data_IF_286863566729
#
_entry.id   IF_286863566729
#
_cell.length_a   1.000
_cell.length_b   1.000
_cell.length_c   1.000
_cell.angle_alpha   90.00
_cell.angle_beta   90.00
_cell.angle_gamma   90.00
#
_symmetry.space_group_name_H-M   'P 1'
#
loop_
_entity.id
_entity.type
_entity.pdbx_description
1 polymer ?
#
# COMPACT_ATOMS: atom_id res chain seq x y z
N UNK A 1 2.16 25.01 -25.54
CA UNK A 1 1.13 23.43 -26.00
C UNK A 1 0.30 23.92 -27.12
N UNK A 2 0.10 23.25 -28.07
CA UNK A 2 -0.99 23.34 -29.04
C UNK A 2 -2.42 23.34 -28.55
N UNK A 3 -3.45 23.63 -28.42
CA UNK A 3 -4.97 23.77 -28.45
C UNK A 3 -5.40 22.63 -28.33
N UNK A 4 -4.80 21.65 -29.83
CA UNK A 4 -5.40 20.42 -30.12
C UNK A 4 -4.61 19.29 -28.93
N UNK A 5 -3.77 19.57 -28.45
CA UNK A 5 -2.80 18.53 -27.82
C UNK A 5 -3.40 18.62 -26.05
N UNK A 6 -3.69 19.69 -25.59
CA UNK A 6 -4.39 20.03 -24.62
C UNK A 6 -5.95 19.74 -24.61
N UNK A 7 -6.47 19.77 -25.83
CA UNK A 7 -7.98 19.32 -25.96
C UNK A 7 -8.07 17.67 -25.34
N UNK A 8 -7.24 17.45 -26.39
CA UNK A 8 -7.18 15.75 -25.90
C UNK A 8 -6.48 15.14 -24.80
N UNK A 9 -5.33 15.69 -24.39
CA UNK A 9 -4.99 15.66 -22.74
C UNK A 9 -6.38 15.82 -21.68
N UNK A 10 -7.21 16.80 -22.15
CA UNK A 10 -8.20 17.44 -21.24
C UNK A 10 -9.26 16.47 -21.40
N UNK A 11 -9.68 15.93 -22.22
CA UNK A 11 -10.41 14.45 -22.31
C UNK A 11 -9.93 12.84 -21.81
N UNK A 12 -8.52 12.87 -21.92
CA UNK A 12 -8.22 11.99 -21.45
C UNK A 12 -7.96 11.83 -19.60
N UNK A 13 -7.26 13.09 -19.16
CA UNK A 13 -7.62 13.43 -17.90
C UNK A 13 -9.34 12.83 -17.30
N UNK A 14 -9.99 13.21 -17.75
CA UNK A 14 -11.37 13.70 -17.64
C UNK A 14 -12.24 11.73 -17.30
N UNK A 15 -11.53 11.24 -18.24
CA UNK A 15 -11.50 9.38 -17.47
C UNK A 15 -11.08 9.24 -16.84
N UNK A 16 -9.79 9.69 -16.46
CA UNK A 16 -8.94 9.12 -15.06
C UNK A 16 -9.43 10.00 -14.08
N UNK A 17 -9.57 11.03 -13.83
CA UNK A 17 -10.41 11.45 -12.50
C UNK A 17 -12.10 11.08 -12.66
N UNK A 18 -12.34 10.43 -13.37
CA UNK A 18 -14.04 9.96 -13.63
C UNK A 18 -14.24 9.42 -14.39
N UNK A 19 -13.85 7.54 -14.03
CA UNK A 19 -13.91 6.71 -15.25
C UNK A 19 -15.64 6.54 -15.64
N UNK A 20 -15.84 6.31 -16.76
CA UNK A 20 -17.10 5.88 -16.81
C UNK A 20 -17.64 4.43 -16.36
N UNK A 21 -18.83 3.82 -16.00
CA UNK A 21 -18.78 2.60 -15.63
C UNK A 21 -19.07 1.89 -16.65
N UNK A 22 -18.47 0.41 -17.03
CA UNK A 22 -18.76 -0.60 -17.57
C UNK A 22 -19.95 -1.17 -18.13
N UNK A 23 -21.16 -0.72 -17.36
CA UNK A 23 -22.64 -0.52 -17.80
C UNK A 23 -23.36 0.47 -16.99
N UNK A 24 -24.34 1.16 -17.98
CA UNK A 24 -25.31 1.99 -16.80
C UNK A 24 -24.91 3.48 -17.01
N UNK A 25 -25.73 4.46 -16.62
CA UNK A 25 -24.83 5.74 -16.38
C UNK A 25 -24.40 5.76 -15.21
N UNK A 26 -23.04 6.69 -14.71
CA UNK A 26 -22.16 7.02 -14.00
C UNK A 26 -21.01 6.84 -14.34
N UNK A 27 -19.97 7.09 -13.00
CA UNK A 27 -18.41 6.65 -12.62
C UNK A 27 -18.43 5.95 -11.55
N UNK A 28 -17.48 5.24 -11.59
CA UNK A 28 -16.82 4.24 -10.62
C UNK A 28 -15.83 5.43 -9.95
N UNK A 29 -15.40 4.93 -8.33
CA UNK A 29 -14.67 5.33 -7.90
C UNK A 29 -13.53 5.16 -8.54
N UNK A 30 -12.44 5.86 -9.11
CA UNK A 30 -10.93 5.45 -9.05
C UNK A 30 -9.93 5.02 -7.94
N UNK A 31 -10.26 5.49 -7.06
CA UNK A 31 -9.62 5.17 -5.79
C UNK A 31 -8.00 5.76 -5.89
N UNK A 32 -8.10 7.11 -6.05
CA UNK A 32 -7.02 7.66 -6.63
C UNK A 32 -6.75 8.16 -4.83
N UNK A 33 -5.76 8.49 -4.61
CA UNK A 33 -5.23 9.16 -3.54
C UNK A 33 -5.60 10.44 -3.48
N UNK A 34 -5.91 10.95 -2.10
CA UNK A 34 -6.72 12.68 -1.99
C UNK A 34 -5.75 13.71 -2.62
N UNK A 35 -4.47 13.18 -2.34
CA UNK A 35 -3.08 14.05 -2.95
C UNK A 35 -3.02 14.24 -4.27
N UNK A 36 -3.10 12.99 -5.39
CA UNK A 36 -3.48 13.26 -6.69
C UNK A 36 -4.10 13.35 -7.21
N UNK A 37 -5.46 13.39 -6.48
CA UNK A 37 -6.80 13.45 -7.00
C UNK A 37 -7.16 15.00 -6.92
N UNK A 38 -6.18 15.89 -5.74
CA UNK A 38 -6.60 17.42 -6.01
C UNK A 38 -5.46 17.97 -7.07
N UNK A 39 -4.45 17.08 -7.48
CA UNK A 39 -3.17 17.33 -8.81
C UNK A 39 -4.35 17.37 -10.09
N UNK A 40 -4.62 16.24 -10.19
CA UNK A 40 -5.42 15.82 -11.25
C UNK A 40 -6.68 16.75 -11.53
N UNK A 41 -7.26 17.41 -10.79
CA UNK A 41 -8.16 18.17 -10.76
C UNK A 41 -7.83 19.84 -11.50
N UNK A 42 -6.18 19.75 -10.59
CA UNK A 42 -5.65 21.39 -10.48
C UNK A 42 -5.89 21.10 -12.30
N UNK A 43 -5.06 20.05 -12.82
CA UNK A 43 -4.35 19.43 -14.11
C UNK A 43 -5.33 19.97 -15.19
N UNK A 44 -6.33 19.63 -15.33
CA UNK A 44 -8.15 19.34 -15.56
C UNK A 44 -8.64 20.83 -15.30
N UNK A 45 -8.45 21.89 -14.54
CA UNK A 45 -8.93 23.03 -14.25
C UNK A 45 -7.78 24.46 -15.19
N UNK A 46 -6.71 24.25 -14.92
CA UNK A 46 -5.59 24.46 -16.32
C UNK A 46 -6.11 24.30 -17.56
N UNK A 47 -5.75 23.03 -17.91
CA UNK A 47 -6.53 22.76 -19.70
C UNK A 47 -7.67 23.47 -19.67
N UNK A 48 -9.03 23.37 -19.26
CA UNK A 48 -10.13 23.44 -19.20
C UNK A 48 -9.94 25.28 -19.42
N UNK A 49 -9.46 25.82 -18.44
CA UNK A 49 -9.37 27.68 -18.42
C UNK A 49 -8.81 28.04 -19.99
N UNK A 50 -7.72 27.49 -20.68
CA UNK A 50 -6.52 27.63 -21.33
C UNK A 50 -7.31 27.05 -22.77
N UNK A 51 -7.94 25.85 -22.80
CA UNK A 51 -8.61 25.35 -23.88
C UNK A 51 -10.61 26.32 -24.23
N UNK A 52 -11.09 26.52 -23.38
CA UNK A 52 -12.72 26.89 -23.37
C UNK A 52 -12.43 28.51 -23.90
N UNK A 53 -12.59 28.53 -25.25
CA UNK A 53 -13.02 30.25 -25.71
C UNK A 53 -13.81 31.11 -25.14
N UNK A 54 -14.78 30.64 -24.19
CA UNK A 54 -15.53 31.22 -23.00
C UNK A 54 -14.87 31.84 -22.01
N UNK A 55 -13.27 31.33 -21.65
CA UNK A 55 -12.53 31.69 -20.85
C UNK A 55 -11.86 32.60 -20.78
N UNK A 56 -12.35 33.74 -19.59
CA UNK A 56 -10.93 34.64 -19.71
C UNK A 56 -9.39 34.55 -20.18
N UNK A 57 -8.91 33.85 -19.65
CA UNK A 57 -7.29 32.87 -19.77
C UNK A 57 -7.38 32.34 -21.06
N UNK A 58 -8.14 32.03 -21.85
CA UNK A 58 -8.18 31.64 -23.08
C UNK A 58 -7.45 31.55 -24.39
N UNK A 59 -6.23 30.60 -24.46
CA UNK A 59 -4.70 30.51 -24.84
C UNK A 59 -3.89 31.26 -24.41
N UNK A 60 -4.21 31.41 -22.70
CA UNK A 60 -3.00 32.47 -22.06
C UNK A 60 -2.59 31.30 -21.11
N UNK A 61 -1.53 30.43 -21.18
CA UNK A 61 -1.24 29.44 -20.42
C UNK A 61 -0.77 29.33 -19.02
N UNK A 62 -0.04 30.85 -18.98
CA UNK A 62 0.39 31.26 -17.71
C UNK A 62 -0.75 32.14 -16.82
N UNK A 63 -1.31 32.70 -17.14
CA UNK A 63 -3.16 32.90 -16.50
C UNK A 63 -3.86 31.90 -16.49
N UNK A 64 -3.85 30.63 -17.45
CA UNK A 64 -4.78 30.32 -16.49
C UNK A 64 -4.33 29.13 -15.60
N UNK A 65 -2.62 29.02 -15.23
CA UNK A 65 -2.00 28.11 -14.72
C UNK A 65 -2.47 28.85 -13.15
N UNK A 66 -2.71 30.32 -13.50
CA UNK A 66 -2.12 31.34 -11.69
C UNK A 66 -3.90 31.18 -11.55
N UNK A 67 -4.90 31.12 -12.40
CA UNK A 67 -6.02 30.83 -11.94
C UNK A 67 -6.52 29.61 -11.44
N UNK A 68 -6.02 28.46 -12.18
CA UNK A 68 -6.26 27.16 -11.35
C UNK A 68 -5.86 26.98 -10.31
N UNK A 69 -4.30 27.59 -9.99
CA UNK A 69 -4.25 27.57 -8.76
C UNK A 69 -4.69 28.64 -7.79
N UNK A 70 -5.19 29.57 -7.47
CA UNK A 70 -6.23 30.02 -7.20
C UNK A 70 -7.72 29.70 -6.25
N UNK A 71 -8.12 29.42 -7.46
CA UNK A 71 -9.28 28.26 -7.47
C UNK A 71 -9.21 27.32 -6.08
N UNK A 72 -8.05 26.75 -6.71
CA UNK A 72 -7.10 25.99 -5.27
C UNK A 72 -7.18 26.02 -3.91
N UNK A 73 -7.31 27.36 -3.70
CA UNK A 73 -6.76 27.65 -2.81
C UNK A 73 -5.23 27.74 -2.35
N UNK A 74 -3.93 28.07 -3.45
CA UNK A 74 -2.82 28.34 -3.91
C UNK A 74 -2.50 29.10 -4.53
N UNK A 75 -1.21 29.57 -4.28
CA UNK A 75 -0.23 30.78 -5.09
C UNK A 75 0.43 30.32 -6.10
N UNK A 76 0.91 31.25 -6.53
CA UNK A 76 2.05 31.20 -7.95
C UNK A 76 2.96 29.80 -7.76
N UNK A 77 3.56 29.29 -6.90
CA UNK A 77 4.34 28.10 -6.49
C UNK A 77 3.65 26.84 -7.40
N UNK A 78 2.03 26.79 -6.23
CA UNK A 78 1.61 25.88 -7.29
C UNK A 78 1.13 25.66 -8.74
N UNK A 79 0.58 27.25 -9.71
CA UNK A 79 0.79 27.62 -10.64
C UNK A 79 1.79 27.26 -11.25
N UNK A 80 3.37 27.11 -10.79
CA UNK A 80 5.00 26.66 -11.48
C UNK A 80 3.83 24.84 -11.58
N UNK A 81 4.03 24.50 -10.31
CA UNK A 81 3.92 23.22 -10.57
C UNK A 81 2.78 22.71 -11.37
N UNK A 82 1.95 22.98 -11.22
CA UNK A 82 0.37 22.37 -12.70
C UNK A 82 0.95 22.82 -13.56
N UNK A 83 2.04 23.56 -14.32
CA UNK A 83 2.49 24.02 -15.67
C UNK A 83 3.41 23.00 -16.18
N UNK A 84 4.16 22.60 -15.40
CA UNK A 84 4.99 21.24 -15.06
C UNK A 84 4.59 19.94 -15.40
N UNK A 85 3.54 19.59 -14.06
CA UNK A 85 2.50 17.98 -14.55
C UNK A 85 1.82 18.30 -15.77
N UNK A 86 0.96 19.61 -16.09
CA UNK A 86 0.82 19.46 -17.25
C UNK A 86 1.19 19.29 -18.64
N UNK A 87 2.57 20.02 -18.69
CA UNK A 87 3.41 19.61 -19.79
C UNK A 87 4.13 17.93 -19.94
N UNK A 88 4.42 17.62 -18.76
CA UNK A 88 5.09 16.20 -18.52
C UNK A 88 3.71 15.30 -19.12
N UNK A 89 2.11 15.75 -18.70
CA UNK A 89 1.59 14.74 -19.18
C UNK A 89 1.17 14.83 -20.98
N UNK A 90 1.12 16.01 -21.71
CA UNK A 90 1.18 16.64 -22.85
C UNK A 90 2.25 15.55 -23.64
N UNK A 91 3.12 15.64 -23.04
CA UNK A 91 4.72 14.89 -23.72
C UNK A 91 4.07 13.26 -23.46
N UNK A 92 3.62 12.75 -21.99
CA UNK A 92 3.28 11.21 -21.77
C UNK A 92 2.45 11.28 -20.78
N UNK A 93 1.33 11.08 -22.02
CA UNK A 93 -0.05 10.55 -21.03
C UNK A 93 0.03 9.59 -20.04
N UNK A 94 1.44 8.78 -20.05
CA UNK A 94 1.15 7.74 -19.09
C UNK A 94 1.78 8.25 -17.54
N UNK A 95 2.12 9.61 -17.25
CA UNK A 95 2.72 10.05 -16.04
C UNK A 95 1.86 10.84 -15.10
N UNK A 96 1.56 10.21 -14.28
CA UNK A 96 0.48 10.62 -13.43
C UNK A 96 1.88 11.51 -12.01
N UNK A 97 0.67 12.37 -11.54
CA UNK A 97 1.43 13.05 -10.49
C UNK A 97 1.81 12.17 -8.80
N UNK A 98 3.12 11.87 -8.86
CA UNK A 98 2.98 11.08 -7.73
C UNK A 98 3.00 11.38 -6.36
N UNK A 99 2.79 11.21 -5.43
CA UNK A 99 2.43 11.31 -3.84
C UNK A 99 3.60 11.37 -3.54
N UNK A 100 4.46 12.73 -2.71
CA UNK A 100 5.82 12.57 -2.17
C UNK A 100 5.61 12.31 -0.84
N UNK A 101 4.11 12.54 -0.09
CA UNK A 101 4.32 11.95 0.94
C UNK A 101 3.61 10.66 1.26
N UNK A 102 3.96 10.06 2.94
CA UNK A 102 3.85 9.01 3.18
C UNK A 102 4.55 7.64 2.69
N UNK A 103 5.78 7.77 1.83
CA UNK A 103 6.58 7.25 1.59
C UNK A 103 8.20 7.28 2.16
N UNK A 104 8.08 8.29 3.08
CA UNK A 104 9.22 8.66 4.09
C UNK A 104 9.58 7.21 5.22
N UNK A 105 8.64 6.65 5.30
CA UNK A 105 8.49 5.35 6.66
C UNK A 105 8.17 4.29 6.02
N UNK A 106 8.01 3.71 4.50
CA UNK A 106 8.15 2.08 4.61
C UNK A 106 8.95 1.55 5.21
N UNK A 107 8.24 0.53 6.02
CA UNK A 107 9.33 -0.49 7.00
C UNK A 107 10.15 -1.77 6.06
N UNK A 108 11.23 -1.78 5.94
CA UNK A 108 11.92 -2.95 5.14
C UNK A 108 10.88 -3.79 5.12
N UNK A 109 9.90 -4.56 5.94
CA UNK A 109 9.16 -5.61 5.26
C UNK A 109 8.54 -5.27 4.26
N UNK A 110 8.18 -3.89 3.23
CA UNK A 110 7.62 -4.00 2.17
C UNK A 110 8.57 -4.70 0.74
N UNK A 111 9.65 -5.15 1.18
CA UNK A 111 10.34 -6.02 0.10
C UNK A 111 9.84 -7.58 0.52
N UNK A 112 8.87 -7.94 -0.31
CA UNK A 112 8.35 -8.95 -0.37
C UNK A 112 9.33 -10.31 0.43
N UNK A 113 10.52 -10.24 -0.30
CA UNK A 113 11.61 -11.44 -0.53
C UNK A 113 12.33 -11.56 0.92
N UNK A 114 12.86 -10.53 1.28
CA UNK A 114 13.10 -10.32 3.17
C UNK A 114 12.01 -10.53 3.92
N UNK A 115 10.49 -10.41 3.83
CA UNK A 115 9.56 -10.81 4.66
C UNK A 115 9.20 -11.96 4.50
N UNK A 116 9.27 -12.60 3.25
CA UNK A 116 9.73 -14.31 3.41
C UNK A 116 10.51 -14.91 3.96
N UNK A 117 11.90 -14.60 3.45
CA UNK A 117 12.96 -14.94 4.07
C UNK A 117 12.79 -14.92 5.95
N UNK A 118 12.60 -13.78 6.41
CA UNK A 118 11.84 -13.41 7.80
C UNK A 118 11.34 -14.26 8.20
N UNK A 119 9.84 -14.19 7.66
CA UNK A 119 8.90 -15.56 8.22
C UNK A 119 9.36 -17.40 8.10
N UNK A 120 10.40 -17.46 6.79
CA UNK A 120 10.67 -19.04 6.81
C UNK A 120 11.60 -19.05 8.46
N UNK A 121 12.83 -17.63 8.73
CA UNK A 121 13.38 -17.90 10.18
C UNK A 121 12.58 -18.36 11.30
N UNK A 122 11.66 -17.76 11.22
CA UNK A 122 10.69 -17.51 12.20
C UNK A 122 10.00 -18.59 12.44
N UNK A 123 9.98 -19.79 11.55
CA UNK A 123 8.86 -20.91 11.55
C UNK A 123 10.24 -21.68 12.03
N UNK A 124 11.22 -21.84 11.77
CA UNK A 124 12.18 -22.69 12.20
C UNK A 124 12.37 -22.66 13.58
N UNK A 125 12.42 -21.13 13.81
CA UNK A 125 12.30 -21.02 15.67
C UNK A 125 11.29 -21.62 15.73
N UNK A 126 10.35 -21.56 16.13
CA UNK A 126 9.20 -22.03 16.67
C UNK A 126 9.13 -23.21 17.13
N UNK A 127 9.97 -23.80 16.34
CA UNK A 127 10.27 -25.20 16.69
C UNK A 127 11.25 -25.56 17.77
N UNK A 128 12.31 -24.12 17.98
CA UNK A 128 13.16 -24.33 19.17
C UNK A 128 12.83 -24.22 20.56
N UNK A 129 13.10 -24.60 21.61
CA UNK A 129 12.70 -24.05 23.06
C UNK A 129 13.04 -22.43 23.44
N UNK A 130 13.43 -21.73 22.54
CA UNK A 130 13.33 -20.29 22.74
C UNK A 130 12.67 -19.69 22.03
N UNK A 131 11.50 -19.71 21.24
CA UNK A 131 10.61 -19.32 20.65
C UNK A 131 10.75 -17.95 20.05
N UNK A 132 9.85 -17.46 19.67
CA UNK A 132 9.76 -16.15 18.34
C UNK A 132 10.15 -14.94 19.28
N UNK A 133 11.04 -14.12 19.65
CA UNK A 133 11.42 -13.05 19.94
C UNK A 133 11.92 -11.92 18.89
N UNK A 134 11.32 -11.01 19.26
CA UNK A 134 12.53 -9.66 19.04
C UNK A 134 13.82 -9.78 18.95
N UNK A 135 14.31 -10.31 19.83
CA UNK A 135 15.93 -10.47 19.48
C UNK A 135 16.15 -11.64 18.64
N UNK A 136 15.55 -12.77 18.18
CA UNK A 136 15.57 -13.56 17.48
C UNK A 136 15.71 -12.88 15.77
N UNK A 137 14.46 -11.75 15.60
CA UNK A 137 14.30 -10.94 14.40
C UNK A 137 15.13 -9.91 14.18
N UNK A 138 15.96 -9.30 15.38
CA UNK A 138 16.83 -8.63 15.46
C UNK A 138 18.19 -9.70 14.70
N UNK A 139 18.40 -10.55 15.43
CA UNK A 139 20.25 -11.10 15.53
C UNK A 139 19.83 -11.70 14.13
N UNK A 140 18.57 -12.43 12.97
CA UNK A 140 18.59 -12.68 11.82
C UNK A 140 18.79 -11.48 10.85
N UNK A 141 18.11 -10.68 11.15
CA UNK A 141 18.59 -8.99 10.34
C UNK A 141 19.60 -8.65 10.72
N UNK A 142 20.64 -8.65 11.85
CA UNK A 142 22.29 -8.41 11.62
C UNK A 142 23.08 -9.68 10.69
N UNK A 143 22.20 -10.24 10.30
CA UNK A 143 23.35 -11.29 9.95
C UNK A 143 23.96 -10.81 8.85
N UNK A 144 25.44 -10.62 8.29
CA UNK A 144 26.18 -9.92 7.57
C UNK A 144 25.93 -9.73 6.21
N UNK A 145 25.31 -11.74 5.89
CA UNK A 145 24.71 -11.77 4.37
C UNK A 145 23.27 -11.27 4.71
N UNK A 146 22.25 -11.12 5.04
CA UNK A 146 21.48 -10.64 5.25
C UNK A 146 21.40 -9.12 5.38
N UNK A 147 22.03 -8.28 5.84
CA UNK A 147 22.60 -7.10 6.00
C UNK A 147 23.08 -6.51 4.18
N UNK A 148 24.41 -7.27 4.01
CA UNK A 148 24.69 -6.97 2.33
C UNK A 148 23.56 -7.44 1.34
N UNK A 149 23.07 -8.34 1.51
CA UNK A 149 21.61 -9.01 0.78
C UNK A 149 20.78 -7.80 0.23
N UNK A 150 20.01 -7.20 1.55
CA UNK A 150 19.15 -6.03 1.39
C UNK A 150 19.64 -4.62 1.92
N UNK A 151 21.14 -4.48 1.02
CA UNK A 151 21.75 -2.69 2.05
C UNK A 151 21.38 -2.36 2.94
N UNK A 152 21.25 -3.10 4.20
CA UNK A 152 20.78 -2.67 5.72
C UNK A 152 22.23 -2.04 6.05
N UNK A 153 21.82 -0.99 6.28
CA UNK A 153 23.53 -0.09 6.59
C UNK A 153 23.12 0.17 8.32
N UNK A 154 22.29 -0.01 9.05
CA UNK A 154 22.32 0.12 10.21
C UNK A 154 22.02 -0.86 10.73
N UNK A 155 22.03 -1.14 12.29
CA UNK A 155 21.87 -2.34 13.34
C UNK A 155 20.24 -2.38 13.33
N UNK A 156 19.32 -3.10 13.41
CA UNK A 156 17.49 -2.98 13.13
C UNK A 156 18.05 -2.46 14.97
N UNK A 157 17.27 -2.02 15.59
CA UNK A 157 16.81 -2.13 17.07
C UNK A 157 15.89 -2.95 17.33
N UNK A 158 15.95 -3.69 18.67
CA UNK A 158 14.94 -4.20 19.30
C UNK A 158 13.46 -4.02 19.33
N UNK A 159 13.08 -2.61 19.39
CA UNK A 159 12.00 -1.75 19.03
C UNK A 159 11.47 -1.92 17.42
N UNK A 160 12.33 -1.66 16.84
CA UNK A 160 12.00 -1.92 15.19
C UNK A 160 11.93 -3.18 14.65
N UNK A 161 12.31 -4.22 15.06
CA UNK A 161 12.27 -6.02 15.41
C UNK A 161 10.47 -6.00 16.10
N UNK A 162 10.46 -5.41 17.25
CA UNK A 162 8.95 -5.69 17.57
C UNK A 162 8.09 -5.23 16.93
N UNK A 163 7.91 -4.38 16.07
CA UNK A 163 6.68 -3.78 15.25
C UNK A 163 6.87 -4.43 14.33
N UNK A 164 8.46 -5.33 13.46
CA UNK A 164 7.76 -6.23 12.52
C UNK A 164 7.35 -7.30 12.93
N UNK A 165 6.98 -7.66 14.21
CA UNK A 165 6.49 -8.63 14.72
C UNK A 165 5.19 -8.70 14.75
N UNK A 166 4.96 -7.49 15.05
CA UNK A 166 3.28 -7.20 15.04
C UNK A 166 3.05 -6.93 13.84
N UNK A 167 3.11 -6.16 12.93
CA UNK A 167 3.06 -6.36 11.22
C UNK A 167 2.75 -7.10 10.81
N UNK A 168 3.67 -8.55 10.92
CA UNK A 168 3.89 -9.74 10.65
C UNK A 168 2.59 -10.26 11.26
N UNK A 169 1.83 -10.12 12.10
CA UNK A 169 0.84 -10.96 12.60
C UNK A 169 0.79 -11.29 13.74
N UNK A 170 2.44 -11.23 14.60
CA UNK A 170 2.59 -11.97 15.84
C UNK A 170 2.05 -11.38 16.62
N UNK A 171 1.30 -12.27 18.02
CA UNK A 171 0.40 -11.57 18.81
C UNK A 171 1.17 -12.28 20.50
N UNK A 172 2.15 -11.75 21.24
CA UNK A 172 2.58 -12.30 22.36
C UNK A 172 1.11 -11.99 23.47
N UNK A 173 0.79 -13.32 23.67
CA UNK A 173 -0.37 -13.28 25.04
C UNK A 173 0.04 -14.21 25.95
N UNK A 174 -0.13 -14.35 26.98
CA UNK A 174 -0.31 -15.72 28.44
C UNK A 174 -1.08 -16.54 27.52
N UNK A 175 -0.38 -18.03 27.00
CA UNK A 175 -1.68 -18.49 27.21
C UNK A 175 -2.81 -18.66 27.71
N UNK A 176 -3.86 -18.49 27.86
CA UNK A 176 -4.81 -18.63 28.20
C UNK A 176 -5.03 -20.02 29.12
N UNK A 177 -4.68 -19.95 30.63
CA UNK A 177 -5.21 -20.84 31.26
C UNK A 177 -6.22 -21.59 31.55
N UNK A 178 -6.51 -22.39 30.42
CA UNK A 178 -8.02 -22.66 29.77
C UNK A 178 -7.74 -23.84 30.13
N UNK A 179 -9.07 -24.51 30.82
CA UNK A 179 -8.69 -26.32 30.71
C UNK A 179 -9.04 -27.31 29.86
N UNK A 180 -9.21 -26.72 28.58
CA UNK A 180 -9.29 -27.22 27.05
C UNK A 180 -7.54 -26.86 26.31
N UNK A 181 -6.50 -26.81 26.80
CA UNK A 181 -5.36 -26.72 25.97
C UNK A 181 -4.86 -27.57 25.52
N UNK A 182 -4.87 -28.75 26.41
CA UNK A 182 -4.24 -30.13 25.42
C UNK A 182 -5.48 -30.73 26.18
N UNK A 183 -6.82 -30.80 26.12
CA UNK A 183 -7.97 -31.17 26.53
C UNK A 183 -7.75 -33.34 25.71
N UNK A 184 -7.25 -33.47 24.04
CA UNK A 184 -6.76 -34.39 23.46
C UNK A 184 -5.85 -35.23 24.36
N UNK A 185 -5.04 -34.78 25.21
CA UNK A 185 -3.66 -35.68 25.90
C UNK A 185 -4.14 -36.47 27.16
N UNK A 186 -5.39 -35.68 27.50
CA UNK A 186 -6.27 -36.23 29.00
C UNK A 186 -6.15 -37.88 28.67
N UNK A 187 -5.89 -38.96 29.50
CA UNK A 187 -5.79 -39.99 29.41
C UNK A 187 -7.23 -40.74 28.93
N UNK A 188 -8.46 -40.33 29.79
CA UNK A 188 -9.56 -40.10 29.57
C UNK A 188 -10.19 -39.77 28.25
N UNK A 189 -9.70 -38.57 27.72
CA UNK A 189 -10.44 -38.30 26.28
C UNK A 189 -9.69 -39.09 25.41
N UNK A 190 -8.17 -39.48 25.35
CA UNK A 190 -7.53 -40.18 24.78
C UNK A 190 -8.21 -42.23 24.59
N UNK A 191 -8.37 -42.29 26.04
CA UNK A 191 -8.64 -43.92 25.81
C UNK A 191 -10.33 -43.79 25.50
N UNK A 192 -11.24 -42.70 25.42
CA UNK A 192 -12.36 -42.81 25.19
C UNK A 192 -12.42 -42.72 23.54
N UNK A 193 -11.55 -42.05 22.68
CA UNK A 193 -11.18 -41.50 21.03
C UNK A 193 -10.49 -42.91 20.64
N UNK A 194 -10.02 -43.85 21.11
CA UNK A 194 -8.94 -45.16 20.51
C UNK A 194 -10.17 -46.46 20.51
N UNK A 195 -11.06 -46.22 21.72
CA UNK A 195 -11.86 -47.41 22.22
C UNK A 195 -13.14 -47.26 21.45
N UNK A 196 -13.44 -46.21 21.66
CA UNK A 196 -14.88 -45.67 21.30
C UNK A 196 -15.34 -45.05 20.17
N UNK A 197 -14.70 -43.89 19.83
CA UNK A 197 -15.02 -43.26 18.79
C UNK A 197 -14.75 -43.50 17.52
N UNK A 198 -12.88 -43.73 17.39
CA UNK A 198 -12.44 -44.58 16.14
C UNK A 198 -12.98 -45.78 15.82
N UNK A 199 -13.25 -46.89 16.70
CA UNK A 199 -13.79 -48.14 16.23
C UNK A 199 -15.18 -47.55 15.25
N UNK A 200 -16.20 -46.70 16.21
CA UNK A 200 -17.40 -46.60 15.70
C UNK A 200 -17.26 -45.63 14.45
N UNK A 201 -16.45 -45.06 14.05
CA UNK A 201 -16.11 -44.43 12.57
C UNK A 201 -16.24 -44.97 11.53
N UNK A 202 -15.03 -46.02 11.90
CA UNK A 202 -14.80 -47.18 11.16
C UNK A 202 -16.11 -47.88 10.62
N UNK A 203 -17.10 -48.19 11.55
CA UNK A 203 -18.51 -48.61 10.84
C UNK A 203 -18.77 -48.24 10.21
N UNK A 204 -19.12 -46.93 10.57
CA UNK A 204 -19.76 -46.17 9.96
C UNK A 204 -19.23 -45.56 8.27
N UNK A 205 -18.08 -46.17 8.37
CA UNK A 205 -17.41 -46.10 6.81
C UNK A 205 -17.14 -47.07 5.75
N UNK A 206 -17.73 -48.30 6.32
CA UNK A 206 -18.06 -49.62 5.72
C UNK A 206 -19.23 -50.06 5.12
#
# INVERSE_FOLDING_TARGET
>A
PSQESVADALNDLGTIIRPPRRKGPGHIDPNHDPWMGSRLQGMRALYSLYADSKSVTYNKWGASSLQAAVTLGHGTYCARILRRLCRQYIDDCSVLPENPYGDWKKSMLVNEDLSQELNLHLQECHSSSSGVNATTVRDFLCRPGIMSKYAITKEVLIQTARRYLKVMGYRFMKTPSGQYVNGHERKDVKEHRDRVYIPKLQELRR
#
